data_IF_413625870822
#
_entry.id   IF_413625870822
#
_cell.length_a   1.000
_cell.length_b   1.000
_cell.length_c   1.000
_cell.angle_alpha   90.00
_cell.angle_beta   90.00
_cell.angle_gamma   90.00
#
_symmetry.space_group_name_H-M   'P 1'
#
loop_
_entity.id
_entity.type
_entity.pdbx_description
1 polymer ?
#
# COMPACT_ATOMS: atom_id res chain seq x y z
N UNK A 1 -1.31 -18.92 7.13
CA UNK A 1 -0.46 -17.83 7.79
C UNK A 1 -0.74 -15.83 6.41
N UNK A 2 -1.15 -15.23 7.61
CA UNK A 2 -1.42 -13.85 7.07
C UNK A 2 -0.58 -12.68 6.43
N UNK A 3 -0.20 -12.74 5.23
CA UNK A 3 1.07 -11.90 4.68
C UNK A 3 1.31 -10.61 5.47
N UNK A 4 2.38 -10.16 6.10
CA UNK A 4 2.46 -8.58 6.51
C UNK A 4 1.52 -7.38 5.52
N UNK A 5 1.68 -6.23 6.19
CA UNK A 5 1.17 -5.46 5.55
C UNK A 5 2.45 -4.85 4.63
N UNK A 6 3.65 -4.93 4.93
CA UNK A 6 4.56 -4.72 4.29
C UNK A 6 4.92 -5.58 2.77
N UNK A 7 4.71 -6.62 3.07
CA UNK A 7 4.70 -7.96 2.02
C UNK A 7 3.28 -7.71 0.89
N UNK A 8 2.37 -6.93 1.40
CA UNK A 8 1.16 -6.55 0.69
C UNK A 8 1.66 -5.49 -0.32
N UNK A 9 2.02 -4.24 0.38
CA UNK A 9 2.62 -3.16 -0.21
C UNK A 9 3.20 -3.56 -1.58
N UNK A 10 4.52 -4.22 -0.98
CA UNK A 10 5.64 -4.80 -1.87
C UNK A 10 4.81 -5.33 -3.38
N UNK A 11 3.91 -6.84 -3.01
CA UNK A 11 3.01 -6.87 -4.21
C UNK A 11 2.38 -5.67 -5.02
N UNK A 12 1.48 -4.96 -4.04
CA UNK A 12 0.64 -3.76 -5.00
C UNK A 12 1.78 -2.86 -5.70
N UNK A 13 2.91 -2.40 -5.20
CA UNK A 13 3.70 -1.77 -5.98
C UNK A 13 4.44 -2.56 -7.26
N UNK A 14 4.68 -4.14 -7.15
CA UNK A 14 5.50 -4.57 -8.18
C UNK A 14 3.99 -5.17 -9.21
N UNK A 15 3.04 -5.25 -8.67
CA UNK A 15 1.91 -5.12 -9.57
C UNK A 15 1.62 -3.92 -10.77
N UNK A 16 1.66 -2.73 -9.80
CA UNK A 16 1.95 -1.39 -10.73
C UNK A 16 3.01 -1.29 -11.31
N UNK A 17 4.49 -1.65 -11.00
CA UNK A 17 5.75 -1.06 -11.71
C UNK A 17 5.80 -0.10 -10.97
N UNK A 18 5.75 0.25 -10.09
CA UNK A 18 6.40 1.18 -9.32
C UNK A 18 7.58 1.15 -8.01
N UNK A 19 8.63 1.49 -8.62
CA UNK A 19 9.64 1.57 -7.18
C UNK A 19 9.73 1.94 -6.11
N UNK A 20 9.84 1.04 -4.96
CA UNK A 20 9.57 1.09 -3.38
C UNK A 20 10.25 2.60 -3.21
N UNK A 21 11.38 2.91 -3.89
CA UNK A 21 12.13 4.30 -3.56
C UNK A 21 11.36 5.68 -4.03
N UNK A 22 10.17 5.42 -4.99
CA UNK A 22 9.16 6.31 -5.55
C UNK A 22 8.30 6.56 -4.33
N UNK A 23 7.93 5.34 -4.12
CA UNK A 23 6.92 5.22 -3.10
C UNK A 23 6.80 5.95 -1.70
N UNK A 24 8.45 6.02 -1.29
CA UNK A 24 8.81 6.27 0.01
C UNK A 24 8.81 8.19 -0.54
N UNK A 25 9.22 8.61 -1.73
CA UNK A 25 9.28 9.73 -2.00
C UNK A 25 8.22 10.72 -1.89
N UNK A 26 7.09 9.73 -2.56
CA UNK A 26 6.04 10.48 -3.17
C UNK A 26 3.94 9.57 -2.54
N UNK A 27 4.66 9.14 -0.96
CA UNK A 27 3.06 8.38 -0.78
C UNK A 27 2.33 9.39 -0.05
N UNK A 28 3.12 10.78 0.37
CA UNK A 28 2.27 11.43 0.70
C UNK A 28 1.32 12.46 -0.38
N UNK A 29 1.78 12.67 -1.01
CA UNK A 29 1.64 12.89 -2.43
C UNK A 29 -0.26 13.04 -3.35
N UNK A 30 -0.29 13.84 -3.89
CA UNK A 30 -1.80 13.50 -4.59
C UNK A 30 -1.66 12.94 -5.83
N UNK A 31 -0.56 12.39 -6.05
CA UNK A 31 0.23 11.69 -7.60
C UNK A 31 -0.94 10.68 -7.77
N UNK A 32 -1.29 10.32 -9.29
CA UNK A 32 -2.52 9.79 -9.85
C UNK A 32 -2.01 8.34 -9.03
N UNK A 33 -0.61 7.65 -9.48
CA UNK A 33 -0.42 6.41 -9.25
C UNK A 33 -0.37 5.70 -8.07
N UNK A 34 -0.16 7.03 -6.80
CA UNK A 34 0.09 6.93 -5.39
C UNK A 34 -1.38 6.34 -5.10
N UNK A 35 -2.29 7.41 -5.53
CA UNK A 35 -3.91 6.92 -5.34
C UNK A 35 -4.30 5.21 -5.66
N UNK A 36 -3.78 5.18 -7.05
CA UNK A 36 -3.68 3.61 -7.36
C UNK A 36 -2.81 2.62 -6.45
N UNK A 37 -2.12 3.20 -6.01
CA UNK A 37 -1.28 1.61 -4.67
C UNK A 37 -1.96 1.81 -3.90
N UNK A 38 -2.28 2.79 -3.01
CA UNK A 38 -3.42 3.06 -1.59
C UNK A 38 -4.55 2.14 -1.97
N UNK A 39 -5.35 2.23 -3.60
CA UNK A 39 -6.43 1.44 -3.62
C UNK A 39 -5.93 -0.27 -3.56
N UNK A 40 -5.03 -0.24 -4.35
CA UNK A 40 -4.57 -1.90 -4.83
C UNK A 40 -4.65 -2.36 -3.28
N UNK A 41 -3.53 -1.76 -2.56
CA UNK A 41 -2.72 -2.61 -1.45
C UNK A 41 -3.76 -2.13 -0.02
N UNK A 42 -4.62 -1.17 -0.05
CA UNK A 42 -6.24 -1.58 0.74
C UNK A 42 -7.00 -2.59 0.46
N UNK A 43 -7.53 -2.99 -0.89
CA UNK A 43 -7.82 -3.78 -1.11
C UNK A 43 -7.64 -5.16 -1.19
N UNK A 44 -6.19 -5.47 -1.54
CA UNK A 44 -5.43 -7.06 -1.04
C UNK A 44 -5.37 -7.03 0.52
N UNK A 45 -5.07 -6.02 1.54
CA UNK A 45 -4.85 -6.00 2.94
C UNK A 45 -6.22 -6.50 3.22
N UNK A 46 -7.30 -6.16 2.65
CA UNK A 46 -8.73 -6.01 3.28
C UNK A 46 -8.89 -7.38 2.95
N UNK A 47 -8.68 -8.30 1.57
CA UNK A 47 -8.92 -9.25 1.51
C UNK A 47 -8.43 -10.59 2.59
N UNK A 48 -7.13 -9.92 3.50
CA UNK A 48 -6.19 -10.71 3.86
C UNK A 48 -6.31 -10.53 5.38
N UNK A 49 -7.40 -10.01 5.55
CA UNK A 49 -8.55 -10.01 6.94
C UNK A 49 -8.16 -8.58 7.27
N UNK A 50 -7.12 -7.63 7.05
CA UNK A 50 -6.88 -6.87 7.85
C UNK A 50 -7.79 -5.83 7.87
N UNK A 51 -7.91 -4.79 9.07
CA UNK A 51 -9.19 -4.04 9.48
C UNK A 51 -8.59 -2.43 8.54
N UNK A 52 -9.65 -1.66 8.08
CA UNK A 52 -9.51 -0.21 7.95
C UNK A 52 -8.69 0.23 8.68
N UNK A 53 -8.64 0.42 9.78
CA UNK A 53 -7.60 1.20 11.35
C UNK A 53 -6.42 0.88 10.61
N UNK A 54 -5.99 -0.73 10.34
CA UNK A 54 -4.83 -1.15 10.21
C UNK A 54 -3.94 -0.86 9.27
N UNK A 55 -5.18 -0.88 8.23
CA UNK A 55 -4.34 -0.76 6.69
C UNK A 55 -4.02 1.00 6.58
N UNK A 56 -5.32 2.12 7.19
CA UNK A 56 -4.89 3.36 7.10
C UNK A 56 -3.63 3.50 7.72
N UNK A 57 -3.33 2.88 9.38
CA UNK A 57 -1.99 3.36 9.83
C UNK A 57 -0.94 3.13 8.94
N UNK A 58 -0.73 1.80 7.99
CA UNK A 58 0.34 2.13 7.36
C UNK A 58 0.44 2.62 6.38
N UNK A 59 -0.54 3.33 5.90
CA UNK A 59 -0.22 3.78 4.84
C UNK A 59 -0.28 5.04 5.32
N UNK A 60 -0.17 5.91 6.45
CA UNK A 60 -0.32 7.37 6.71
C UNK A 60 0.42 7.10 7.97
N UNK A 61 1.31 6.02 8.08
CA UNK A 61 2.53 6.55 9.61
C UNK A 61 3.59 7.29 9.09
N UNK A 62 3.93 7.85 9.45
CA UNK A 62 4.99 9.27 8.95
C UNK A 62 5.63 10.02 10.67
#
# INVERSE_FOLDING_TARGET
MKPKLTDILDVALATLGIDYVDWENYSRSRQSFIVRVKELYSLLAYEQGYSHDQIGQQLFIT
#
